data_IF_529839771427
#
_entry.id   IF_529839771427
#
_cell.length_a   1.000
_cell.length_b   1.000
_cell.length_c   1.000
_cell.angle_alpha   90.00
_cell.angle_beta   90.00
_cell.angle_gamma   90.00
#
_symmetry.space_group_name_H-M   'P 1'
#
loop_
_entity.id
_entity.type
_entity.pdbx_description
1 polymer ?
#
# COMPACT_ATOMS: atom_id res chain seq x y z
N UNK A 1 -80.28 -51.71 49.53
CA UNK A 1 -79.06 -52.04 49.38
C UNK A 1 -78.85 -52.43 47.90
N UNK A 2 -79.71 -52.16 47.12
CA UNK A 2 -80.02 -52.73 45.81
C UNK A 2 -79.53 -51.63 44.78
N UNK A 3 -80.01 -49.89 45.59
CA UNK A 3 -79.96 -48.93 44.85
C UNK A 3 -78.89 -47.98 45.14
N UNK A 4 -77.59 -48.66 46.32
CA UNK A 4 -76.23 -48.24 46.41
C UNK A 4 -75.67 -48.81 45.38
N UNK A 5 -76.15 -50.01 45.02
CA UNK A 5 -75.06 -50.47 44.37
C UNK A 5 -75.08 -50.46 42.76
N UNK A 6 -76.49 -49.75 42.74
CA UNK A 6 -76.70 -49.14 41.01
C UNK A 6 -75.67 -48.05 40.91
N UNK A 7 -75.74 -47.23 42.04
CA UNK A 7 -74.95 -45.73 41.92
C UNK A 7 -73.62 -45.67 42.05
N UNK A 8 -73.25 -46.99 42.62
CA UNK A 8 -71.81 -47.29 42.62
C UNK A 8 -71.09 -47.72 41.19
N UNK A 9 -72.23 -48.53 40.82
CA UNK A 9 -71.88 -49.01 39.56
C UNK A 9 -71.88 -47.90 38.38
N UNK A 10 -72.93 -46.66 38.61
CA UNK A 10 -72.97 -45.95 37.30
C UNK A 10 -71.15 -45.17 37.58
N UNK A 11 -71.06 -44.37 38.91
CA UNK A 11 -70.17 -44.12 38.88
C UNK A 11 -68.88 -44.43 38.70
N UNK A 12 -68.81 -45.96 38.88
CA UNK A 12 -67.60 -46.64 38.15
C UNK A 12 -67.38 -46.77 36.51
N UNK A 13 -68.45 -46.95 35.84
CA UNK A 13 -68.63 -46.21 34.56
C UNK A 13 -68.06 -44.88 34.12
N UNK A 14 -68.70 -44.28 34.97
CA UNK A 14 -68.26 -42.63 34.90
C UNK A 14 -66.74 -42.39 34.79
N UNK A 15 -66.11 -42.91 35.63
CA UNK A 15 -64.99 -42.89 36.12
C UNK A 15 -63.93 -43.62 35.08
N UNK A 16 -64.39 -45.30 34.38
CA UNK A 16 -63.96 -45.62 32.90
C UNK A 16 -63.78 -44.67 32.41
N UNK A 17 -64.49 -44.18 31.83
CA UNK A 17 -64.68 -43.16 30.54
C UNK A 17 -64.29 -41.79 30.86
N UNK A 18 -64.05 -40.90 32.16
CA UNK A 18 -63.27 -40.15 32.48
C UNK A 18 -61.64 -40.15 32.26
N UNK A 19 -60.85 -41.82 32.83
CA UNK A 19 -59.92 -42.39 32.95
C UNK A 19 -59.75 -42.91 31.60
N UNK A 20 -60.17 -43.09 30.40
CA UNK A 20 -59.76 -43.58 29.37
C UNK A 20 -59.77 -41.71 27.96
N UNK A 21 -60.50 -41.03 28.88
CA UNK A 21 -60.18 -40.01 28.18
C UNK A 21 -59.26 -39.14 28.40
N UNK A 22 -59.06 -39.36 29.75
CA UNK A 22 -57.76 -38.84 29.91
C UNK A 22 -56.32 -39.34 29.66
N UNK A 23 -56.50 -40.45 29.37
CA UNK A 23 -55.40 -41.66 29.16
C UNK A 23 -55.38 -40.41 27.52
N UNK A 24 -56.32 -40.70 26.73
CA UNK A 24 -56.06 -40.80 25.65
C UNK A 24 -55.64 -39.16 25.13
N UNK A 25 -56.02 -38.30 26.42
CA UNK A 25 -55.65 -36.47 26.21
C UNK A 25 -54.17 -37.03 26.58
N UNK A 26 -53.61 -37.48 27.40
CA UNK A 26 -52.14 -37.76 27.75
C UNK A 26 -50.96 -38.13 26.90
N UNK A 27 -51.31 -39.42 25.84
CA UNK A 27 -50.76 -39.90 25.34
C UNK A 27 -50.87 -39.04 24.15
N UNK A 28 -51.97 -37.64 23.41
CA UNK A 28 -51.73 -36.49 22.79
C UNK A 28 -50.46 -35.71 22.67
N UNK A 29 -50.54 -35.56 24.30
CA UNK A 29 -49.85 -34.36 24.82
C UNK A 29 -48.08 -34.63 24.60
N UNK A 30 -48.09 -36.15 25.23
CA UNK A 30 -46.70 -36.63 24.93
C UNK A 30 -46.18 -36.65 23.69
N UNK A 31 -47.15 -37.30 22.52
CA UNK A 31 -46.47 -37.19 21.07
C UNK A 31 -46.34 -35.66 20.90
N UNK A 32 -47.07 -34.58 21.22
CA UNK A 32 -46.72 -33.38 20.55
C UNK A 32 -45.89 -32.70 21.21
N UNK A 33 -45.29 -33.24 22.43
CA UNK A 33 -44.08 -32.73 23.17
C UNK A 33 -42.82 -33.13 22.48
N UNK A 34 -42.67 -34.21 21.89
CA UNK A 34 -41.58 -35.30 21.18
C UNK A 34 -41.59 -34.52 20.14
N UNK A 35 -42.96 -33.88 19.04
CA UNK A 35 -42.60 -33.24 18.19
C UNK A 35 -41.78 -32.09 17.95
N UNK A 36 -42.14 -31.53 19.47
CA UNK A 36 -42.07 -29.96 19.81
C UNK A 36 -40.29 -30.24 20.06
N UNK A 37 -40.06 -30.47 20.83
CA UNK A 37 -38.35 -31.21 21.04
C UNK A 37 -37.91 -31.60 19.97
N UNK A 38 -38.12 -32.52 18.94
CA UNK A 38 -37.58 -32.70 18.20
C UNK A 38 -37.77 -31.06 17.06
N UNK A 39 -38.66 -30.68 16.92
CA UNK A 39 -38.20 -29.42 16.36
C UNK A 39 -37.11 -28.63 16.70
N UNK A 40 -37.10 -27.90 18.18
CA UNK A 40 -36.58 -27.08 18.84
C UNK A 40 -34.90 -27.84 18.66
N UNK A 41 -34.57 -29.06 18.85
CA UNK A 41 -33.06 -29.60 18.21
C UNK A 41 -32.48 -29.40 17.50
N UNK A 42 -33.43 -29.65 15.78
CA UNK A 42 -33.47 -28.87 14.35
C UNK A 42 -32.99 -27.89 14.80
N UNK A 43 -34.07 -26.53 15.46
CA UNK A 43 -33.66 -25.43 15.17
C UNK A 43 -31.88 -24.98 15.74
N UNK A 44 -32.03 -25.32 16.82
CA UNK A 44 -30.63 -25.21 17.59
C UNK A 44 -29.63 -25.79 17.07
N UNK A 45 -29.59 -26.40 16.45
CA UNK A 45 -28.52 -26.94 14.83
C UNK A 45 -28.24 -26.13 14.11
N UNK A 46 -29.39 -26.03 13.23
CA UNK A 46 -29.76 -24.70 12.36
C UNK A 46 -28.74 -23.30 12.57
N UNK A 47 -29.31 -22.82 13.77
CA UNK A 47 -28.72 -21.61 14.62
C UNK A 47 -27.01 -21.64 15.05
N UNK A 48 -26.70 -22.93 15.49
CA UNK A 48 -25.27 -22.97 15.37
C UNK A 48 -24.47 -23.11 13.91
N UNK A 49 -25.31 -23.96 12.95
CA UNK A 49 -24.79 -23.83 11.71
C UNK A 49 -24.48 -22.56 11.18
N UNK A 50 -25.94 -21.35 11.27
CA UNK A 50 -26.00 -20.18 10.87
C UNK A 50 -24.79 -19.15 11.52
N UNK A 51 -24.39 -19.43 13.02
CA UNK A 51 -23.64 -19.08 13.46
C UNK A 51 -22.29 -18.91 13.16
N UNK A 52 -21.91 -20.33 13.02
CA UNK A 52 -20.61 -20.74 12.50
C UNK A 52 -20.32 -20.50 10.97
N UNK A 53 -20.94 -20.14 10.61
CA UNK A 53 -20.89 -19.58 8.36
C UNK A 53 -20.54 -18.17 8.90
N UNK A 54 -21.60 -17.47 9.21
CA UNK A 54 -21.80 -16.14 9.43
C UNK A 54 -20.05 -15.79 10.44
N UNK A 55 -19.56 -16.16 11.31
CA UNK A 55 -18.66 -16.17 11.89
C UNK A 55 -17.04 -16.03 11.03
N UNK A 56 -17.39 -17.57 10.23
CA UNK A 56 -16.43 -17.78 9.01
C UNK A 56 -16.50 -16.54 8.02
N UNK A 57 -17.43 -15.91 7.74
CA UNK A 57 -17.79 -14.96 6.85
C UNK A 57 -16.98 -13.53 7.52
N UNK A 58 -16.82 -13.38 8.07
CA UNK A 58 -17.02 -12.25 9.47
C UNK A 58 -15.24 -12.26 9.38
N UNK A 59 -14.79 -13.07 9.63
CA UNK A 59 -13.64 -13.83 9.45
C UNK A 59 -12.75 -13.29 8.59
N UNK A 60 -13.20 -13.64 6.99
CA UNK A 60 -12.89 -13.47 5.71
C UNK A 60 -13.02 -11.95 5.37
N UNK A 61 -14.05 -11.36 5.70
CA UNK A 61 -14.01 -9.77 5.38
C UNK A 61 -13.11 -8.96 5.99
N UNK A 62 -12.90 -9.40 7.43
CA UNK A 62 -12.06 -8.63 8.14
C UNK A 62 -10.63 -8.71 8.00
N UNK A 63 -10.26 -10.43 6.85
CA UNK A 63 -8.65 -10.35 6.52
C UNK A 63 -8.42 -9.62 4.93
N UNK A 64 -9.45 -9.83 4.45
CA UNK A 64 -10.09 -8.93 3.11
C UNK A 64 -9.43 -7.24 3.11
N UNK A 65 -9.98 -6.86 4.45
CA UNK A 65 -10.32 -5.60 4.23
C UNK A 65 -8.77 -5.13 5.21
N UNK A 66 -7.92 -6.00 6.11
CA UNK A 66 -6.67 -5.89 6.42
C UNK A 66 -5.42 -5.61 4.71
N UNK A 67 -6.18 -6.80 3.95
CA UNK A 67 -5.56 -6.56 2.67
C UNK A 67 -5.20 -5.75 1.61
N UNK A 68 -6.85 -4.96 1.56
CA UNK A 68 -6.96 -3.85 0.97
C UNK A 68 -6.21 -2.77 1.71
N UNK A 69 -6.05 -2.71 2.43
CA UNK A 69 -6.02 -1.19 3.56
C UNK A 69 -3.70 -1.71 3.39
N UNK A 70 -3.32 -2.92 3.01
CA UNK A 70 -2.30 -2.87 3.05
C UNK A 70 -1.76 -2.59 1.61
N UNK A 71 -2.55 -3.07 0.40
CA UNK A 71 -2.41 -2.85 -1.08
C UNK A 71 -2.49 -1.56 -1.31
N UNK A 72 -3.59 -0.39 -0.19
CA UNK A 72 -3.47 0.68 -0.78
C UNK A 72 -2.27 1.84 -0.28
N UNK A 73 -1.43 0.97 0.76
CA UNK A 73 -0.50 1.66 1.54
C UNK A 73 0.69 1.58 0.87
N UNK A 74 0.86 0.00 -0.05
CA UNK A 74 1.87 -0.44 -0.71
C UNK A 74 1.81 0.29 -2.03
N UNK A 75 0.32 1.09 -2.38
CA UNK A 75 0.40 1.36 -3.91
C UNK A 75 0.98 2.97 -3.59
N UNK A 76 0.27 3.98 -2.58
CA UNK A 76 0.76 5.06 -1.95
C UNK A 76 2.31 5.40 -1.67
N UNK A 77 2.82 4.43 -0.96
CA UNK A 77 4.59 4.17 -0.88
C UNK A 77 5.44 3.95 -2.49
N UNK A 78 4.37 3.10 -3.52
CA UNK A 78 5.09 3.42 -4.76
C UNK A 78 5.16 4.13 -5.99
N UNK A 79 3.66 4.95 -5.32
CA UNK A 79 4.19 6.22 -6.24
C UNK A 79 5.10 7.13 -5.72
N UNK A 80 5.09 7.46 -4.32
CA UNK A 80 6.01 8.10 -3.83
C UNK A 80 7.34 8.05 -4.36
N UNK A 81 7.64 7.11 -3.77
CA UNK A 81 9.24 6.61 -4.19
C UNK A 81 9.44 6.49 -5.85
N UNK A 82 8.62 6.46 -7.01
CA UNK A 82 8.61 6.70 -8.25
C UNK A 82 8.74 7.89 -8.34
N UNK A 83 7.71 9.07 -8.09
CA UNK A 83 7.98 10.57 -7.93
C UNK A 83 9.94 10.92 -7.25
N UNK A 84 10.54 10.31 -6.06
CA UNK A 84 11.40 10.62 -5.68
C UNK A 84 12.97 10.15 -6.61
N UNK A 85 12.46 8.82 -6.90
CA UNK A 85 13.22 8.39 -7.47
C UNK A 85 13.80 9.44 -9.25
N UNK A 86 13.12 9.49 -9.90
CA UNK A 86 13.20 10.24 -11.37
C UNK A 86 13.39 11.77 -10.86
N UNK A 87 13.26 12.60 -9.76
CA UNK A 87 13.76 13.46 -9.08
C UNK A 87 15.67 13.21 -8.75
N UNK A 88 15.68 12.30 -8.15
CA UNK A 88 17.25 12.07 -7.70
C UNK A 88 18.04 11.65 -9.06
N UNK A 89 17.61 10.57 -9.98
CA UNK A 89 18.09 10.87 -11.56
C UNK A 89 18.52 11.89 -12.02
N UNK A 90 17.52 13.46 -12.14
CA UNK A 90 17.36 14.36 -12.54
C UNK A 90 18.81 14.95 -11.46
N UNK A 91 18.54 15.05 -10.50
CA UNK A 91 19.80 15.94 -9.55
C UNK A 91 21.07 14.62 -9.84
N UNK A 92 21.32 14.04 -10.06
CA UNK A 92 22.36 13.19 -10.15
C UNK A 92 22.92 13.80 -11.81
N UNK A 93 22.26 13.29 -12.68
CA UNK A 93 22.95 14.07 -14.19
C UNK A 93 23.25 15.43 -13.92
N UNK A 94 22.53 16.21 -13.14
CA UNK A 94 22.94 17.85 -12.79
C UNK A 94 24.52 17.75 -12.24
N UNK A 95 24.60 16.87 -11.15
CA UNK A 95 25.65 17.17 -10.50
C UNK A 95 27.01 16.26 -11.26
N UNK A 96 26.64 15.23 -12.42
CA UNK A 96 27.73 14.88 -12.90
C UNK A 96 27.89 15.65 -14.14
N UNK A 97 27.04 16.23 -14.65
CA UNK A 97 27.66 17.10 -15.63
C UNK A 97 28.55 18.76 -14.80
N UNK A 98 27.76 18.75 -13.75
CA UNK A 98 28.96 20.08 -13.08
C UNK A 98 30.06 19.48 -12.82
N UNK A 99 30.92 18.52 -12.40
CA UNK A 99 31.53 17.62 -12.11
C UNK A 99 32.41 17.56 -13.43
N UNK A 100 32.24 17.44 -14.32
CA UNK A 100 32.77 17.62 -15.69
C UNK A 100 32.85 19.18 -16.31
N UNK A 101 31.90 19.83 -15.99
CA UNK A 101 32.24 21.87 -16.39
C UNK A 101 33.31 22.11 -15.30
N UNK A 102 33.53 21.73 -14.83
CA UNK A 102 34.61 22.26 -13.59
C UNK A 102 35.89 21.74 -13.70
N UNK A 103 36.35 20.34 -14.52
CA UNK A 103 37.35 20.32 -15.42
C UNK A 103 37.55 21.31 -16.19
N UNK A 104 36.87 21.53 -17.39
CA UNK A 104 36.86 21.98 -18.47
C UNK A 104 37.13 23.56 -17.71
N UNK A 105 36.48 24.47 -17.41
CA UNK A 105 36.65 25.61 -16.42
C UNK A 105 38.22 25.37 -16.14
N UNK A 106 38.41 24.69 -15.44
CA UNK A 106 39.90 24.60 -14.83
C UNK A 106 41.04 24.75 -15.80
N UNK A 107 40.38 24.07 -17.18
CA UNK A 107 41.73 24.17 -18.15
C UNK A 107 41.62 25.05 -18.89
N UNK A 108 40.20 25.42 -18.91
CA UNK A 108 40.34 26.54 -19.89
C UNK A 108 41.03 27.98 -19.36
N UNK A 109 41.13 27.71 -18.17
CA UNK A 109 41.11 29.17 -16.64
C UNK A 109 42.92 28.78 -17.17
N UNK A 110 43.34 27.50 -17.26
CA UNK A 110 45.24 27.44 -17.26
C UNK A 110 45.63 28.00 -18.26
N UNK A 111 45.00 26.91 -19.60
CA UNK A 111 45.41 27.90 -21.01
C UNK A 111 45.50 29.05 -21.03
N UNK A 112 44.49 29.58 -20.93
CA UNK A 112 44.26 31.37 -20.94
C UNK A 112 45.36 31.58 -19.91
N UNK A 113 45.39 31.52 -18.74
CA UNK A 113 47.21 32.56 -18.07
C UNK A 113 47.71 31.65 -18.73
N UNK A 114 48.37 30.56 -19.44
CA UNK A 114 49.52 30.02 -19.92
C UNK A 114 49.82 31.10 -21.15
N UNK A 115 48.68 31.37 -22.77
CA UNK A 115 48.77 31.88 -23.25
C UNK A 115 48.85 33.89 -23.27
N UNK A 116 48.57 34.32 -21.85
CA UNK A 116 48.71 35.61 -21.64
C UNK A 116 49.85 35.74 -20.81
N UNK A 117 50.71 35.04 -19.82
CA UNK A 117 51.73 34.96 -19.72
C UNK A 117 52.74 35.29 -20.59
N UNK A 118 52.91 34.27 -22.07
CA UNK A 118 53.54 34.11 -23.13
C UNK A 118 53.53 35.47 -24.01
N UNK A 119 52.36 35.91 -24.43
CA UNK A 119 52.16 37.27 -24.87
C UNK A 119 52.84 38.17 -24.23
N UNK A 120 53.31 38.26 -22.97
CA UNK A 120 53.58 39.29 -22.17
C UNK A 120 55.00 39.26 -22.33
N UNK A 121 55.52 37.98 -22.16
CA UNK A 121 56.81 37.94 -22.61
C UNK A 121 57.59 38.08 -23.93
N UNK A 122 56.30 38.04 -24.78
CA UNK A 122 56.81 38.56 -26.69
C UNK A 122 56.89 40.15 -26.40
N UNK A 123 55.67 40.51 -25.63
CA UNK A 123 56.11 42.23 -25.40
C UNK A 123 57.22 42.51 -25.10
N UNK A 124 58.01 41.93 -24.11
CA UNK A 124 59.10 41.86 -23.54
C UNK A 124 60.33 41.82 -24.17
N UNK A 125 60.03 40.97 -25.42
CA UNK A 125 61.19 40.29 -26.20
C UNK A 125 61.64 39.14 -25.93
N UNK A 126 61.01 38.65 -25.59
CA UNK A 126 61.90 37.44 -24.74
C UNK A 126 61.25 36.74 -25.94
N UNK A 127 62.16 35.58 -27.08
CA UNK A 127 62.18 34.80 -27.45
C UNK A 127 61.60 33.80 -27.27
N UNK A 128 60.19 33.46 -27.81
CA UNK A 128 59.20 31.72 -27.52
C UNK A 128 59.27 31.41 -28.85
N UNK A 129 59.17 30.41 -29.43
CA UNK A 129 59.11 29.48 -30.19
C UNK A 129 57.25 29.51 -30.92
N UNK A 130 57.20 30.22 -31.36
CA UNK A 130 56.18 30.18 -32.25
C UNK A 130 54.97 29.09 -31.68
N UNK A 131 55.51 28.06 -32.44
CA UNK A 131 55.15 26.70 -32.35
C UNK A 131 54.45 26.40 -30.65
N UNK A 132 55.15 26.74 -29.52
CA UNK A 132 54.61 27.05 -28.29
C UNK A 132 53.03 27.89 -28.15
N UNK A 133 53.16 29.22 -28.53
CA UNK A 133 52.17 29.73 -28.30
C UNK A 133 50.91 29.24 -29.38
N UNK A 134 51.15 29.03 -30.57
CA UNK A 134 50.48 28.12 -31.63
C UNK A 134 49.52 27.25 -30.52
N UNK A 135 50.33 26.14 -30.10
CA UNK A 135 49.55 24.91 -29.50
C UNK A 135 48.66 25.39 -28.45
N UNK A 136 49.49 26.32 -27.34
CA UNK A 136 48.09 27.03 -26.50
C UNK A 136 47.38 27.61 -26.50
N UNK A 137 47.28 28.55 -27.82
CA UNK A 137 45.98 29.10 -28.30
C UNK A 137 45.04 28.15 -29.10
N UNK A 138 45.89 27.07 -29.91
CA UNK A 138 44.60 26.03 -30.16
C UNK A 138 44.20 25.03 -29.01
N UNK A 139 45.16 24.90 -28.06
CA UNK A 139 43.71 24.13 -26.50
C UNK A 139 43.25 25.32 -26.03
N UNK A 140 43.41 26.34 -26.00
CA UNK A 140 42.64 27.44 -25.21
C UNK A 140 40.95 27.45 -26.18
N UNK A 141 41.35 27.61 -27.54
CA UNK A 141 39.99 27.67 -28.29
C UNK A 141 38.89 26.34 -28.26
N UNK A 142 39.84 25.16 -28.16
CA UNK A 142 39.41 23.62 -28.09
C UNK A 142 38.65 23.63 -26.72
N UNK A 143 39.02 23.88 -25.65
CA UNK A 143 38.58 23.67 -24.18
C UNK A 143 37.20 24.60 -24.30
N UNK A 144 37.53 25.96 -24.81
CA UNK A 144 36.46 27.76 -24.86
C UNK A 144 35.25 26.56 -26.12
N UNK A 145 35.70 26.48 -26.98
CA UNK A 145 34.36 25.54 -28.03
C UNK A 145 34.22 24.07 -27.26
N UNK A 146 34.76 23.46 -26.48
CA UNK A 146 34.04 22.38 -25.59
C UNK A 146 33.36 22.59 -24.31
N UNK A 147 33.42 24.02 -23.68
CA UNK A 147 32.65 24.56 -22.44
C UNK A 147 31.46 25.32 -22.93
N UNK A 148 31.44 25.78 -24.06
CA UNK A 148 30.36 26.38 -25.13
C UNK A 148 29.26 25.32 -25.30
N UNK A 149 29.72 24.47 -25.88
CA UNK A 149 29.23 23.05 -26.35
C UNK A 149 28.78 22.42 -25.39
N UNK A 150 29.06 22.35 -24.13
CA UNK A 150 28.34 21.50 -22.98
C UNK A 150 27.16 22.22 -22.00
N UNK A 151 26.27 21.02 -22.74
CA UNK A 151 24.54 21.32 -21.45
C UNK A 151 24.74 20.53 -20.67
N UNK A 152 24.51 21.05 -19.47
CA UNK A 152 23.67 21.13 -18.63
C UNK A 152 22.51 20.26 -18.06
N UNK A 153 22.20 19.35 -17.54
CA UNK A 153 20.34 18.60 -16.99
C UNK A 153 20.60 20.36 -16.54
N UNK A 154 18.96 20.84 -16.91
CA UNK A 154 18.33 21.47 -16.23
C UNK A 154 17.73 21.31 -14.99
N UNK A 155 17.71 22.32 -13.56
CA UNK A 155 17.52 21.30 -12.81
C UNK A 155 16.11 22.29 -12.16
N UNK A 156 15.23 22.17 -11.81
CA UNK A 156 13.75 23.22 -11.06
C UNK A 156 14.37 23.08 -10.14
N UNK A 157 13.46 24.15 -9.31
CA UNK A 157 13.05 24.53 -8.16
C UNK A 157 12.56 23.34 -7.47
N UNK A 158 11.82 22.68 -7.97
CA UNK A 158 10.67 21.28 -7.36
C UNK A 158 11.39 20.27 -7.37
N UNK A 159 12.62 20.58 -8.00
CA UNK A 159 13.60 19.09 -8.14
C UNK A 159 14.07 19.30 -6.99
N UNK A 160 14.61 20.04 -5.97
CA UNK A 160 15.15 20.57 -4.52
C UNK A 160 14.40 20.63 -3.59
N UNK A 161 13.00 20.66 -4.00
CA UNK A 161 12.01 21.08 -2.78
C UNK A 161 11.77 19.70 -2.06
N UNK A 162 12.16 19.15 -0.73
CA UNK A 162 11.13 17.81 -0.28
C UNK A 162 10.06 18.68 -0.31
N UNK A 163 8.94 18.00 -1.16
CA UNK A 163 7.44 18.12 -0.37
C UNK A 163 7.57 16.98 0.50
N UNK A 164 6.81 17.95 1.97
CA UNK A 164 6.39 17.34 3.03
C UNK A 164 5.86 15.67 3.14
N UNK A 165 5.66 15.19 3.76
CA UNK A 165 4.94 13.42 3.34
C UNK A 165 4.04 13.71 3.47
N UNK A 166 2.94 13.24 2.78
CA UNK A 166 1.63 13.78 2.54
C UNK A 166 1.02 13.52 4.07
N UNK A 167 0.16 14.32 4.50
CA UNK A 167 -0.38 14.41 6.33
C UNK A 167 -1.27 13.30 6.01
N UNK A 168 -0.87 12.39 7.20
CA UNK A 168 -1.14 11.61 7.74
C UNK A 168 -2.78 11.98 8.18
N UNK A 169 -3.87 12.15 7.44
CA UNK A 169 -5.02 12.37 8.19
C UNK A 169 -6.26 11.06 9.12
#
# INVERSE_FOLDING_TARGET
>A
MFAEKESRDARIKELEVTVDGLSSSAEVLRTKLAASSSREAILRSQIGDQQNALGARFNLLERSREDYAAKEVARAVRETVAKYRGRLERVRAYLDDQERLKELVFKENQMTGIVSCLEVCIEEGIPIPSEKLRRHRVALREYTDLWDNTEVATLEDDDLVLSPPPSSS
#
